data_IF_073638721883
#
_entry.id   IF_073638721883
#
_cell.length_a   1.000
_cell.length_b   1.000
_cell.length_c   1.000
_cell.angle_alpha   90.00
_cell.angle_beta   90.00
_cell.angle_gamma   90.00
#
_symmetry.space_group_name_H-M   'P 1'
#
loop_
_entity.id
_entity.type
_entity.pdbx_description
1 polymer ?
#
# COMPACT_ATOMS: atom_id res chain seq x y z
N UNK A 1 20.82 -40.97 -11.12
CA UNK A 1 20.73 -39.82 -11.94
C UNK A 1 19.69 -39.85 -12.22
N UNK A 2 18.31 -38.25 -12.00
CA UNK A 2 17.23 -38.43 -12.92
C UNK A 2 17.39 -38.30 -14.32
N UNK A 3 16.24 -39.34 -14.62
CA UNK A 3 16.10 -39.12 -16.19
C UNK A 3 15.97 -37.68 -17.15
N UNK A 4 16.18 -37.47 -17.96
CA UNK A 4 15.74 -36.20 -18.43
C UNK A 4 14.40 -35.73 -18.74
N UNK A 5 13.93 -36.84 -18.35
CA UNK A 5 12.06 -36.66 -18.42
C UNK A 5 11.90 -36.12 -16.96
N UNK A 6 12.34 -36.78 -15.73
CA UNK A 6 12.15 -36.45 -14.44
C UNK A 6 12.65 -34.69 -14.31
N UNK A 7 13.84 -34.39 -14.48
CA UNK A 7 14.13 -33.09 -14.85
C UNK A 7 13.33 -32.04 -15.56
N UNK A 8 12.81 -32.59 -16.46
CA UNK A 8 11.55 -31.77 -17.49
C UNK A 8 10.69 -32.03 -16.49
N UNK A 9 9.95 -32.47 -15.97
CA UNK A 9 8.88 -32.49 -15.28
C UNK A 9 8.99 -31.65 -14.19
N UNK A 10 9.99 -31.74 -13.34
CA UNK A 10 10.11 -30.80 -12.13
C UNK A 10 10.77 -29.34 -12.86
N UNK A 11 11.19 -29.17 -13.58
CA UNK A 11 11.02 -27.70 -14.22
C UNK A 11 9.63 -27.30 -14.86
N UNK A 12 9.22 -27.97 -15.56
CA UNK A 12 7.37 -27.85 -15.94
C UNK A 12 6.42 -27.30 -14.24
N UNK A 13 6.56 -28.48 -13.23
CA UNK A 13 5.91 -28.28 -12.15
C UNK A 13 6.76 -26.93 -11.51
N UNK A 14 7.73 -26.41 -11.36
CA UNK A 14 7.95 -25.10 -10.79
C UNK A 14 7.61 -24.05 -11.33
N UNK A 15 7.61 -24.35 -13.03
CA UNK A 15 7.09 -23.18 -13.77
C UNK A 15 5.48 -22.89 -13.24
N UNK A 16 4.98 -23.66 -13.72
CA UNK A 16 3.03 -23.27 -12.76
C UNK A 16 2.84 -22.89 -11.72
N UNK A 17 4.42 -23.60 -10.45
CA UNK A 17 4.12 -23.34 -8.78
C UNK A 17 4.65 -21.63 -9.22
N UNK A 18 5.16 -21.15 -9.99
CA UNK A 18 5.77 -19.91 -10.02
C UNK A 18 5.03 -18.98 -10.52
N UNK A 19 4.23 -19.73 -12.07
CA UNK A 19 2.81 -18.72 -11.80
C UNK A 19 1.40 -18.62 -10.60
N UNK A 20 1.44 -19.99 -10.17
CA UNK A 20 0.44 -19.69 -9.14
C UNK A 20 1.04 -18.38 -7.97
N UNK A 21 2.26 -18.87 -7.58
CA UNK A 21 2.84 -17.70 -6.37
C UNK A 21 2.50 -15.86 -7.30
N UNK A 22 2.92 -15.97 -8.44
CA UNK A 22 2.72 -14.39 -9.02
C UNK A 22 0.77 -14.12 -9.28
N UNK A 23 0.14 -14.72 -9.31
CA UNK A 23 -1.36 -15.18 -9.31
C UNK A 23 -1.86 -14.74 -7.79
N UNK A 24 -1.28 -15.34 -7.24
CA UNK A 24 -1.44 -14.87 -5.47
C UNK A 24 -0.71 -13.70 -5.12
N UNK A 25 0.11 -13.03 -5.51
CA UNK A 25 0.67 -12.28 -5.09
C UNK A 25 -0.11 -10.68 -5.41
N UNK A 26 -0.42 -10.88 -7.15
CA UNK A 26 -1.67 -10.09 -7.81
C UNK A 26 -2.76 -9.59 -7.19
N UNK A 27 -3.39 -10.87 -6.86
CA UNK A 27 -4.73 -11.01 -6.29
C UNK A 27 -4.50 -9.68 -4.32
N UNK A 28 -3.29 -10.33 -3.57
CA UNK A 28 -3.28 -9.97 -2.58
C UNK A 28 -3.05 -8.43 -2.96
N UNK A 29 -2.30 -8.26 -3.15
CA UNK A 29 -2.22 -6.94 -4.07
C UNK A 29 -3.02 -5.52 -4.15
N UNK A 30 -3.81 -6.54 -5.07
CA UNK A 30 -5.21 -5.99 -5.35
C UNK A 30 -6.10 -5.87 -4.11
N UNK A 31 -5.79 -6.69 -3.20
CA UNK A 31 -7.16 -7.18 -1.73
C UNK A 31 -6.36 -6.08 -1.04
N UNK A 32 -5.01 -5.81 -0.77
CA UNK A 32 -4.76 -4.54 0.01
C UNK A 32 -4.39 -3.20 -0.36
N UNK A 33 -5.02 -3.01 -2.14
CA UNK A 33 -5.08 -1.85 -2.75
C UNK A 33 -6.72 -1.21 -2.28
N UNK A 34 -7.55 -2.09 -3.02
CA UNK A 34 -9.20 -1.82 -2.67
C UNK A 34 -9.47 -1.51 -1.35
N UNK A 35 -8.85 -2.48 0.01
CA UNK A 35 -9.11 -1.90 1.42
C UNK A 35 -8.39 -0.73 1.69
N UNK A 36 -7.24 0.12 1.31
CA UNK A 36 -6.38 1.10 0.78
C UNK A 36 -7.29 2.47 0.61
N UNK A 37 -7.75 2.12 -0.11
CA UNK A 37 -9.08 3.13 -0.83
C UNK A 37 -9.58 3.82 0.07
N UNK A 38 -9.59 3.33 1.44
CA UNK A 38 -10.64 3.62 2.35
C UNK A 38 -9.84 4.78 3.00
N UNK A 39 -8.23 4.43 2.95
CA UNK A 39 -7.69 5.41 3.88
C UNK A 39 -7.99 6.75 3.28
N UNK A 40 -7.53 6.68 1.88
CA UNK A 40 -7.91 8.01 1.18
C UNK A 40 -8.89 8.38 1.08
N UNK A 41 -10.25 8.08 0.80
CA UNK A 41 -11.68 8.61 1.03
C UNK A 41 -11.46 9.45 2.43
N UNK A 42 -11.39 8.60 3.76
CA UNK A 42 -11.14 9.08 4.70
C UNK A 42 -9.76 10.77 4.99
N UNK A 43 -8.68 10.42 4.61
CA UNK A 43 -8.14 11.47 4.22
C UNK A 43 -8.71 12.96 3.71
N UNK A 44 -9.24 12.43 2.85
CA UNK A 44 -9.69 13.67 1.63
C UNK A 44 -11.07 14.51 2.68
N UNK A 45 -12.01 13.21 3.43
CA UNK A 45 -12.93 13.98 4.32
C UNK A 45 -12.67 14.60 5.28
N UNK A 46 -11.34 14.43 6.23
CA UNK A 46 -10.49 14.58 7.33
C UNK A 46 -10.25 16.41 6.53
N UNK A 47 -9.63 16.03 5.72
CA UNK A 47 -8.67 17.29 5.08
C UNK A 47 -10.18 18.56 4.65
N UNK A 48 -10.89 18.15 4.22
CA UNK A 48 -12.11 19.00 3.62
C UNK A 48 -13.04 19.57 5.44
N UNK A 49 -13.20 18.83 6.16
CA UNK A 49 -13.26 19.40 7.26
C UNK A 49 -12.41 20.16 8.18
N UNK A 50 -11.45 19.62 7.79
CA UNK A 50 -10.00 20.55 8.62
C UNK A 50 -10.39 22.02 7.55
N UNK A 51 -10.67 21.99 6.55
CA UNK A 51 -10.87 23.58 5.47
C UNK A 51 -11.83 24.52 6.35
N UNK A 52 -13.37 23.48 6.57
CA UNK A 52 -14.39 23.88 6.61
C UNK A 52 -14.45 24.58 8.18
N UNK A 53 -13.13 24.00 8.91
CA UNK A 53 -13.18 24.23 10.66
C UNK A 53 -12.41 25.21 10.41
N UNK A 54 -11.65 25.50 9.70
CA UNK A 54 -10.37 26.74 9.79
C UNK A 54 -11.38 28.01 8.99
N UNK A 55 -11.96 27.60 7.76
CA UNK A 55 -12.64 28.34 7.02
C UNK A 55 -13.79 29.14 7.99
N UNK A 56 -14.32 28.44 8.48
CA UNK A 56 -15.22 28.44 9.55
C UNK A 56 -15.10 29.78 10.41
N UNK A 57 -14.20 29.32 11.09
CA UNK A 57 -13.32 30.21 12.54
C UNK A 57 -12.74 31.92 11.50
N UNK A 58 -12.26 31.64 10.26
CA UNK A 58 -11.83 32.67 9.69
C UNK A 58 -12.94 33.49 9.40
N UNK A 59 -14.22 33.09 8.83
CA UNK A 59 -15.38 33.90 9.08
C UNK A 59 -15.82 34.36 10.17
N UNK A 60 -15.76 33.89 11.28
CA UNK A 60 -16.39 34.71 12.29
C UNK A 60 -15.47 35.11 13.03
N UNK A 61 -14.02 35.30 12.88
CA UNK A 61 -13.06 36.38 13.23
C UNK A 61 -13.25 37.10 12.58
N UNK A 62 -13.48 37.39 10.76
CA UNK A 62 -13.50 38.30 9.82
C UNK A 62 -14.93 39.04 10.22
N UNK A 63 -15.53 38.80 10.84
CA UNK A 63 -16.77 39.53 11.11
C UNK A 63 -17.16 39.93 12.86
N UNK A 64 -15.91 39.84 13.53
CA UNK A 64 -15.65 40.43 14.81
C UNK A 64 -15.24 41.54 14.44
N UNK A 65 -14.00 41.39 13.89
CA UNK A 65 -13.05 42.68 13.40
C UNK A 65 -13.76 43.59 12.19
N UNK A 66 -15.12 43.60 11.83
CA UNK A 66 -15.68 44.38 10.94
C UNK A 66 -16.51 45.52 12.07
N UNK A 67 -16.29 46.99 11.97
CA UNK A 67 -16.73 47.71 12.79
C UNK A 67 -18.06 48.11 12.29
N UNK A 68 -18.88 48.31 11.36
CA UNK A 68 -20.04 47.99 10.95
C UNK A 68 -21.18 47.16 12.16
N UNK A 69 -20.85 46.46 12.46
CA UNK A 69 -21.29 45.33 13.74
C UNK A 69 -21.39 45.93 15.31
N UNK A 70 -20.69 47.13 15.54
CA UNK A 70 -20.56 47.56 17.28
C UNK A 70 -21.16 47.36 18.05
N UNK A 71 -22.23 48.18 17.25
CA UNK A 71 -23.75 48.10 18.25
C UNK A 71 -24.12 47.34 18.56
N UNK A 72 -24.39 46.03 17.59
CA UNK A 72 -25.19 44.92 17.66
C UNK A 72 -24.52 43.86 18.86
N UNK A 73 -23.16 44.18 18.72
CA UNK A 73 -22.19 43.23 19.72
C UNK A 73 -22.43 43.38 21.08
N UNK A 74 -22.63 45.12 21.56
CA UNK A 74 -22.73 45.46 22.52
C UNK A 74 -24.01 45.33 23.20
N UNK A 75 -25.68 45.06 22.15
CA UNK A 75 -26.49 44.81 22.65
C UNK A 75 -26.88 43.20 22.87
N UNK A 76 -25.96 42.57 22.61
CA UNK A 76 -25.92 40.90 22.42
C UNK A 76 -24.55 40.26 23.33
N UNK A 77 -24.20 40.31 23.86
CA UNK A 77 -23.08 40.01 24.85
C UNK A 77 -23.09 38.60 25.03
N UNK A 78 -24.07 37.41 25.20
CA UNK A 78 -23.99 36.63 25.74
C UNK A 78 -24.33 35.80 24.05
N UNK A 79 -24.63 36.06 23.18
CA UNK A 79 -24.71 35.50 21.67
C UNK A 79 -23.03 35.35 21.04
N UNK A 80 -22.40 36.91 20.99
CA UNK A 80 -20.74 37.18 21.05
C UNK A 80 -19.76 36.11 21.97
N UNK A 81 -20.62 35.38 23.20
CA UNK A 81 -19.57 34.87 23.58
C UNK A 81 -19.35 33.32 23.30
N UNK A 82 -21.02 32.86 22.64
CA UNK A 82 -20.85 31.64 22.11
C UNK A 82 -20.42 31.71 20.96
N UNK A 83 -20.19 32.44 19.89
CA UNK A 83 -19.28 32.74 18.34
C UNK A 83 -18.02 32.34 18.93
N UNK A 84 -17.89 32.80 20.07
CA UNK A 84 -16.69 33.19 20.63
C UNK A 84 -16.01 31.75 20.58
N UNK A 85 -16.91 30.87 21.68
CA UNK A 85 -16.38 29.74 22.04
C UNK A 85 -16.19 28.70 20.63
N UNK A 86 -17.29 29.20 19.82
CA UNK A 86 -17.66 28.33 18.72
C UNK A 86 -16.75 28.34 17.59
N UNK A 87 -15.68 29.63 17.99
CA UNK A 87 -14.62 30.09 16.49
C UNK A 87 -13.33 29.09 17.80
N UNK A 88 -13.06 28.85 18.59
CA UNK A 88 -12.29 28.37 19.45
C UNK A 88 -12.36 26.66 18.70
N UNK A 89 -13.46 26.39 19.37
CA UNK A 89 -13.69 25.13 18.61
C UNK A 89 -13.19 24.49 17.37
N UNK A 90 -13.79 25.35 16.49
CA UNK A 90 -13.68 25.48 15.33
C UNK A 90 -11.86 25.16 14.70
N UNK A 91 -11.69 26.30 15.20
CA UNK A 91 -10.17 26.22 14.99
C UNK A 91 -9.11 25.03 16.04
N UNK A 92 -9.46 24.88 16.85
CA UNK A 92 -8.98 23.75 18.03
C UNK A 92 -9.54 22.50 17.06
N UNK A 93 -10.47 21.95 16.62
CA UNK A 93 -10.79 20.77 15.54
C UNK A 93 -10.15 21.03 14.28
N UNK A 94 -10.03 22.24 13.90
CA UNK A 94 -9.29 22.08 12.17
C UNK A 94 -7.67 21.59 12.59
N UNK A 95 -6.95 22.12 13.50
CA UNK A 95 -5.93 21.76 14.03
C UNK A 95 -5.46 20.27 14.03
N UNK A 96 -6.08 19.92 15.13
CA UNK A 96 -6.31 18.82 16.00
C UNK A 96 -6.41 17.66 14.23
N UNK A 97 -7.15 17.90 13.53
CA UNK A 97 -7.57 17.43 12.39
C UNK A 97 -6.21 17.56 11.64
N UNK A 98 -5.54 18.65 11.18
CA UNK A 98 -4.48 18.43 10.47
C UNK A 98 -3.01 17.88 11.32
N UNK A 99 -3.20 18.31 12.65
CA UNK A 99 -1.80 17.46 13.17
C UNK A 99 -2.24 16.00 12.99
N UNK A 100 -3.22 15.53 13.40
CA UNK A 100 -4.07 13.76 13.03
C UNK A 100 -3.55 13.11 11.32
N UNK A 101 -4.16 14.31 10.56
CA UNK A 101 -3.26 13.74 9.13
C UNK A 101 -2.06 13.99 8.66
N UNK A 102 -0.99 14.47 9.42
CA UNK A 102 0.00 14.32 9.51
C UNK A 102 0.80 13.97 10.21
N UNK A 103 0.61 13.30 11.30
CA UNK A 103 0.88 11.87 12.69
C UNK A 103 1.43 10.65 12.00
N UNK A 104 2.29 10.53 12.35
CA UNK A 104 2.05 9.15 12.32
C UNK A 104 1.66 7.36 12.37
N UNK A 105 0.51 8.06 12.88
CA UNK A 105 -0.74 7.65 13.01
C UNK A 105 -1.54 7.30 12.37
N UNK A 106 -1.25 8.93 11.38
CA UNK A 106 -2.46 9.01 10.70
C UNK A 106 -2.89 8.45 8.84
N UNK A 107 -4.13 8.49 8.54
CA UNK A 107 -4.61 8.08 7.65
C UNK A 107 -3.18 7.99 6.19
N UNK A 108 -2.63 8.84 6.10
CA UNK A 108 -1.49 9.17 5.37
C UNK A 108 0.05 8.41 5.37
N UNK A 109 0.25 8.54 6.86
CA UNK A 109 1.44 6.92 7.26
C UNK A 109 0.74 6.03 6.86
N UNK A 110 -0.71 5.42 7.28
CA UNK A 110 -1.19 4.24 7.34
C UNK A 110 -1.59 3.97 5.61
N UNK A 111 -1.96 4.63 4.54
CA UNK A 111 -1.81 4.69 3.71
C UNK A 111 -0.40 4.42 2.87
N UNK A 112 0.42 5.36 3.11
CA UNK A 112 1.81 4.74 2.72
C UNK A 112 2.40 3.39 2.88
N UNK A 113 2.36 2.95 4.00
CA UNK A 113 2.61 1.76 4.37
C UNK A 113 2.01 0.40 3.95
N UNK A 114 0.49 1.00 3.33
CA UNK A 114 0.03 -0.59 2.52
C UNK A 114 0.36 -0.20 1.18
N UNK A 115 1.63 0.84 0.55
CA UNK A 115 1.81 1.05 -0.76
C UNK A 115 3.28 0.33 -0.73
N UNK A 116 3.99 0.50 0.21
CA UNK A 116 5.49 -0.08 0.33
C UNK A 116 4.97 -1.65 0.67
N UNK A 117 3.87 -2.58 1.11
CA UNK A 117 3.46 -3.91 1.16
C UNK A 117 3.20 -4.03 -0.30
N UNK A 118 2.55 -3.46 -1.27
CA UNK A 118 2.24 -3.78 -2.51
C UNK A 118 3.11 -3.82 -3.33
N UNK A 119 4.29 -2.64 -2.77
CA UNK A 119 5.23 -2.57 -3.85
C UNK A 119 6.47 -3.69 -3.82
N UNK A 120 6.15 -4.26 -2.17
CA UNK A 120 6.91 -5.64 -1.92
C UNK A 120 6.85 -7.12 -2.73
N UNK A 121 5.04 -6.52 -2.83
CA UNK A 121 4.39 -7.56 -3.37
C UNK A 121 4.73 -7.69 -4.97
N UNK A 122 4.61 -6.68 -5.51
CA UNK A 122 4.89 -6.42 -6.77
C UNK A 122 6.08 -7.12 -7.21
N UNK A 123 7.11 -6.52 -6.49
CA UNK A 123 8.79 -7.31 -6.43
C UNK A 123 8.61 -8.52 -6.59
N UNK A 124 8.30 -9.13 -5.94
CA UNK A 124 7.86 -10.72 -5.63
C UNK A 124 7.40 -11.46 -6.82
N UNK A 125 6.29 -10.58 -7.18
CA UNK A 125 5.07 -11.14 -8.51
C UNK A 125 6.54 -11.06 -9.58
N UNK A 126 6.92 -9.73 -10.06
CA UNK A 126 7.89 -9.96 -11.10
C UNK A 126 9.15 -10.98 -11.19
N UNK A 127 9.67 -11.39 -9.33
CA UNK A 127 10.92 -12.47 -10.13
C UNK A 127 10.43 -13.59 -9.63
N UNK A 128 8.99 -13.71 -9.59
CA UNK A 128 8.27 -15.33 -9.57
C UNK A 128 8.11 -15.51 -11.33
N UNK A 129 7.31 -14.33 -11.95
CA UNK A 129 7.61 -14.61 -13.16
C UNK A 129 9.41 -14.51 -14.32
N UNK A 130 9.92 -14.15 -13.29
CA UNK A 130 11.44 -14.45 -14.10
C UNK A 130 11.90 -15.52 -14.02
N UNK A 131 11.33 -16.34 -12.83
CA UNK A 131 11.98 -17.50 -12.11
C UNK A 131 10.71 -18.55 -13.51
N UNK A 132 9.32 -18.15 -13.53
CA UNK A 132 8.58 -19.18 -14.53
C UNK A 132 9.50 -19.47 -15.68
N UNK A 133 10.46 -17.93 -16.16
CA UNK A 133 11.05 -17.88 -17.58
C UNK A 133 12.24 -18.55 -17.44
N UNK A 134 12.76 -18.53 -16.67
CA UNK A 134 13.97 -19.16 -16.33
C UNK A 134 13.74 -20.71 -16.40
N UNK A 135 12.91 -21.67 -15.64
CA UNK A 135 12.34 -23.24 -15.75
C UNK A 135 11.50 -23.02 -17.17
N UNK A 136 11.30 -22.43 -17.77
CA UNK A 136 10.70 -22.75 -19.10
C UNK A 136 11.59 -22.51 -20.36
N UNK A 137 12.66 -21.85 -20.24
CA UNK A 137 13.63 -21.43 -20.54
C UNK A 137 15.23 -23.41 -20.39
N UNK A 138 14.92 -24.03 -19.18
CA UNK A 138 15.77 -24.90 -19.02
C UNK A 138 14.84 -26.20 -19.09
N UNK A 139 13.90 -26.31 -19.38
CA UNK A 139 12.71 -27.19 -19.99
C UNK A 139 12.84 -27.04 -21.21
N UNK A 140 13.54 -26.14 -22.15
CA UNK A 140 13.57 -25.77 -23.83
C UNK A 140 14.78 -27.04 -23.58
N UNK A 141 16.07 -26.37 -23.17
CA UNK A 141 17.19 -27.17 -22.98
C UNK A 141 17.09 -28.53 -22.67
N UNK A 142 16.58 -28.92 -21.63
CA UNK A 142 16.83 -30.12 -21.54
C UNK A 142 16.33 -31.17 -22.57
N UNK A 143 14.96 -30.96 -22.92
CA UNK A 143 14.32 -31.44 -24.02
C UNK A 143 15.23 -31.30 -25.38
N UNK A 144 16.03 -30.25 -25.45
CA UNK A 144 16.69 -30.18 -27.12
C UNK A 144 18.32 -30.79 -27.13
N UNK A 145 18.64 -30.86 -25.77
CA UNK A 145 20.15 -31.01 -25.54
C UNK A 145 20.39 -32.45 -24.88
N UNK A 146 20.88 -33.47 -25.59
CA UNK A 146 21.27 -34.89 -25.19
C UNK A 146 22.37 -34.85 -24.12
N UNK A 147 22.93 -33.89 -24.11
CA UNK A 147 24.62 -33.97 -23.91
C UNK A 147 25.08 -32.52 -22.66
N UNK A 148 24.17 -31.91 -22.03
CA UNK A 148 24.82 -30.68 -21.09
C UNK A 148 24.06 -30.78 -20.16
N UNK A 149 24.31 -32.19 -19.44
CA UNK A 149 23.63 -32.29 -17.85
C UNK A 149 23.95 -31.49 -17.14
N UNK A 150 25.30 -31.14 -16.66
CA UNK A 150 26.02 -30.83 -15.52
C UNK A 150 25.19 -29.10 -15.34
N UNK A 151 25.67 -28.50 -16.53
CA UNK A 151 25.37 -26.81 -16.51
C UNK A 151 23.71 -27.08 -16.04
N UNK A 152 22.91 -28.04 -16.97
CA UNK A 152 21.51 -27.63 -16.43
C UNK A 152 21.53 -27.57 -14.93
N UNK A 153 21.98 -28.80 -14.43
CA UNK A 153 21.86 -28.88 -13.20
C UNK A 153 22.38 -27.75 -11.89
N UNK A 154 23.25 -27.37 -12.43
CA UNK A 154 23.92 -26.14 -11.67
C UNK A 154 22.68 -24.96 -11.93
N UNK A 155 22.41 -24.66 -12.62
CA UNK A 155 21.36 -23.46 -12.93
C UNK A 155 20.38 -23.81 -12.06
N UNK A 156 19.32 -25.30 -12.45
CA UNK A 156 18.43 -25.34 -11.89
C UNK A 156 18.70 -25.24 -10.25
N UNK A 157 20.02 -26.00 -9.57
CA UNK A 157 20.19 -25.53 -8.12
C UNK A 157 19.57 -23.83 -7.60
N UNK A 158 20.48 -23.01 -8.43
CA UNK A 158 20.77 -21.20 -8.63
C UNK A 158 19.00 -21.46 -8.40
N UNK A 159 18.24 -21.77 -9.40
CA UNK A 159 17.09 -21.43 -9.22
C UNK A 159 16.09 -22.14 -8.28
N UNK A 160 16.05 -22.93 -7.85
CA UNK A 160 15.78 -23.30 -6.38
C UNK A 160 16.45 -22.69 -5.17
N UNK A 161 16.93 -21.82 -4.72
CA UNK A 161 17.82 -21.16 -4.03
C UNK A 161 17.12 -19.65 -4.06
N UNK A 162 17.07 -19.28 -5.33
CA UNK A 162 16.03 -18.62 -5.73
C UNK A 162 14.70 -18.01 -4.93
N UNK A 163 14.27 -19.40 -5.38
CA UNK A 163 12.68 -19.92 -5.02
C UNK A 163 12.77 -20.00 -3.84
N UNK A 164 13.48 -20.63 -2.73
CA UNK A 164 13.72 -20.79 -1.64
C UNK A 164 12.77 -19.40 -0.69
N UNK A 165 14.39 -18.30 -1.25
CA UNK A 165 14.13 -16.78 -0.96
C UNK A 165 13.10 -15.98 -1.07
N UNK A 166 12.58 -16.51 -1.60
CA UNK A 166 11.05 -15.91 -2.36
C UNK A 166 10.44 -16.17 -1.86
N UNK A 167 10.19 -17.19 -1.33
CA UNK A 167 9.20 -18.30 -0.88
C UNK A 167 8.89 -17.43 0.88
N UNK A 168 10.21 -17.70 1.26
CA UNK A 168 10.43 -17.05 2.73
C UNK A 168 10.00 -15.55 2.48
N UNK A 169 10.31 -14.82 1.76
CA UNK A 169 10.20 -13.09 1.27
C UNK A 169 8.76 -13.02 1.63
N UNK A 170 8.13 -14.42 0.80
CA UNK A 170 5.91 -14.60 0.84
C UNK A 170 5.91 -14.00 2.48
N UNK A 171 5.94 -15.60 2.61
CA UNK A 171 5.67 -15.49 4.31
C UNK A 171 6.27 -14.80 5.46
N UNK A 172 7.14 -13.79 4.78
CA UNK A 172 7.25 -12.39 6.28
C UNK A 172 5.95 -11.53 5.97
N UNK A 173 5.47 -11.58 4.70
CA UNK A 173 4.49 -10.55 4.35
C UNK A 173 3.02 -11.63 4.42
N UNK A 174 2.91 -12.44 4.08
CA UNK A 174 1.39 -13.16 4.71
C UNK A 174 1.74 -14.10 4.98
N UNK A 175 1.47 -14.45 6.21
CA UNK A 175 1.84 -16.09 7.27
C UNK A 175 0.59 -17.24 6.40
N UNK A 176 -0.93 -16.52 5.82
CA UNK A 176 -0.95 -17.84 5.30
C UNK A 176 -1.07 -18.52 4.25
N UNK A 177 0.21 -17.85 3.83
CA UNK A 177 1.03 -18.90 2.31
C UNK A 177 2.12 -20.13 2.85
#
# INVERSE_FOLDING_TARGET
MPTNAAAAFACDARAVDAQLLYNSCESAAVAVLRRSNRYVTATRVCALAAAACVGGAGVIVSWHYRRIYRVWRLRHPARVAQQRRLMWFLAASGMTLLLFLLSPVGFVAQHEARLREVRRLDAIAVRALVLKRRYVSLLDTITAASGAATSSTDTYERCEETWAELLKERVVIDENV
#
